data_IF_053590560842
#
_entry.id   IF_053590560842
#
_cell.length_a   1.000
_cell.length_b   1.000
_cell.length_c   1.000
_cell.angle_alpha   90.00
_cell.angle_beta   90.00
_cell.angle_gamma   90.00
#
_symmetry.space_group_name_H-M   'P 1'
#
loop_
_entity.id
_entity.type
_entity.pdbx_description
1 polymer ?
#
# COMPACT_ATOMS: atom_id res chain seq x y z
N UNK A 1 -17.97 -43.43 11.95
CA UNK A 1 -18.07 -44.06 10.70
C UNK A 1 -17.66 -43.23 9.59
N UNK A 2 -16.76 -43.68 8.91
CA UNK A 2 -15.51 -43.06 8.08
C UNK A 2 -16.36 -43.43 6.47
N UNK A 3 -16.99 -41.89 6.07
CA UNK A 3 -17.50 -41.98 4.47
C UNK A 3 -16.65 -41.42 3.46
N UNK A 4 -16.35 -42.03 2.48
CA UNK A 4 -15.78 -41.26 1.19
C UNK A 4 -16.54 -40.00 1.12
N UNK A 5 -15.50 -39.00 1.42
CA UNK A 5 -15.75 -37.44 1.74
C UNK A 5 -15.79 -37.10 -0.13
N UNK A 6 -15.18 -37.74 -0.59
CA UNK A 6 -14.59 -37.25 -2.34
C UNK A 6 -13.67 -35.76 -2.21
N UNK A 7 -12.95 -35.89 -1.14
CA UNK A 7 -12.09 -34.77 -0.97
C UNK A 7 -10.92 -35.25 -1.71
N UNK A 8 -10.16 -34.42 -3.01
CA UNK A 8 -8.71 -34.42 -3.10
C UNK A 8 -8.12 -33.80 -2.37
N UNK A 9 -6.28 -34.13 -1.83
CA UNK A 9 -5.89 -33.28 -1.14
C UNK A 9 -4.69 -32.60 -2.10
N UNK A 10 -4.17 -31.30 -2.70
CA UNK A 10 -3.52 -31.24 -3.71
C UNK A 10 -2.05 -30.61 -2.54
N UNK A 11 -1.04 -31.57 -2.96
CA UNK A 11 0.63 -31.06 -2.92
C UNK A 11 1.34 -30.42 -4.26
N UNK A 12 1.90 -29.36 -3.67
CA UNK A 12 2.99 -28.87 -4.27
C UNK A 12 4.11 -28.48 -4.05
N UNK A 13 5.04 -28.45 -5.29
CA UNK A 13 6.72 -28.54 -4.62
C UNK A 13 7.50 -28.35 -6.05
N UNK A 14 8.46 -28.07 -5.55
CA UNK A 14 9.54 -27.70 -6.64
C UNK A 14 11.10 -28.31 -6.32
N UNK A 15 11.75 -28.95 -7.48
CA UNK A 15 13.00 -29.07 -6.73
C UNK A 15 14.05 -28.54 -8.12
N UNK A 16 15.35 -27.72 -7.48
CA UNK A 16 16.32 -27.08 -8.69
C UNK A 16 16.82 -27.81 -9.44
N UNK A 17 15.94 -27.64 -10.53
CA UNK A 17 16.75 -28.78 -11.79
C UNK A 17 18.64 -27.87 -12.05
N UNK A 18 18.79 -27.05 -12.58
CA UNK A 18 19.73 -26.29 -12.55
C UNK A 18 19.97 -24.78 -11.40
N UNK A 19 20.97 -24.64 -11.16
CA UNK A 19 21.28 -23.81 -10.30
C UNK A 19 21.28 -22.28 -11.21
N UNK A 20 21.96 -22.01 -12.10
CA UNK A 20 21.48 -20.70 -12.51
C UNK A 20 22.80 -19.73 -11.57
N UNK A 21 22.33 -18.54 -11.22
CA UNK A 21 22.19 -17.20 -10.73
C UNK A 21 22.60 -17.67 -9.15
N UNK A 22 21.68 -18.90 -8.85
CA UNK A 22 21.82 -19.28 -7.55
C UNK A 22 23.32 -19.91 -7.13
N UNK A 23 24.29 -19.83 -8.07
CA UNK A 23 25.11 -20.21 -7.75
C UNK A 23 26.35 -19.32 -7.58
N UNK A 24 25.65 -18.39 -7.45
CA UNK A 24 26.53 -16.88 -7.34
C UNK A 24 25.57 -16.32 -5.83
N UNK A 25 24.24 -16.41 -5.58
CA UNK A 25 23.47 -15.85 -4.96
C UNK A 25 23.13 -16.44 -3.62
N UNK A 26 23.58 -17.79 -3.61
CA UNK A 26 23.36 -18.73 -2.50
C UNK A 26 21.62 -19.04 -3.32
N UNK A 27 21.43 -20.81 -2.55
CA UNK A 27 20.00 -20.85 -2.62
C UNK A 27 19.37 -20.34 -1.65
N UNK A 28 18.22 -19.65 -1.75
CA UNK A 28 17.61 -19.42 -0.76
C UNK A 28 16.56 -20.95 -0.05
N UNK A 29 17.76 -21.17 1.46
CA UNK A 29 16.90 -22.04 2.50
C UNK A 29 14.88 -21.55 3.10
N UNK A 30 14.95 -20.49 2.98
CA UNK A 30 13.82 -19.94 3.74
C UNK A 30 12.58 -19.84 2.36
N UNK A 31 11.95 -21.27 1.75
CA UNK A 31 10.98 -21.46 0.82
C UNK A 31 9.74 -21.84 1.38
N UNK A 32 8.65 -21.29 1.12
CA UNK A 32 7.11 -22.00 2.11
C UNK A 32 7.28 -22.97 0.70
N UNK A 33 7.77 -23.05 -0.13
CA UNK A 33 7.88 -24.47 -1.43
C UNK A 33 8.60 -25.26 -0.37
N UNK A 34 7.87 -26.40 -0.25
CA UNK A 34 8.31 -27.86 -0.26
C UNK A 34 8.95 -28.04 -0.81
N UNK A 35 10.38 -29.07 -0.84
CA UNK A 35 10.97 -29.98 -1.50
C UNK A 35 10.09 -31.37 -1.80
N UNK A 36 9.35 -32.17 -3.00
CA UNK A 36 8.87 -33.02 -2.77
C UNK A 36 9.50 -34.20 -3.22
N UNK A 37 9.32 -35.65 -2.60
CA UNK A 37 9.78 -36.77 -2.98
C UNK A 37 9.85 -36.82 -4.56
N UNK A 38 10.31 -37.93 -5.42
CA UNK A 38 10.05 -38.50 -6.34
C UNK A 38 8.93 -39.15 -6.32
N UNK A 39 7.71 -38.74 -6.83
CA UNK A 39 5.81 -39.76 -6.95
C UNK A 39 5.90 -40.03 -8.49
N UNK A 40 5.32 -41.41 -8.57
CA UNK A 40 5.02 -41.67 -9.77
C UNK A 40 3.36 -42.01 -9.64
N UNK A 41 2.91 -41.82 -10.95
CA UNK A 41 1.55 -41.67 -11.48
C UNK A 41 1.51 -43.26 -10.81
N UNK A 42 -0.12 -43.41 -9.85
CA UNK A 42 -0.81 -44.17 -9.19
C UNK A 42 0.03 -45.22 -8.03
N UNK A 43 1.04 -44.37 -7.77
CA UNK A 43 1.29 -45.03 -6.27
C UNK A 43 0.66 -44.30 -5.09
N UNK A 44 0.67 -45.91 -4.25
CA UNK A 44 -0.24 -45.49 -3.20
C UNK A 44 0.23 -44.94 -2.17
N UNK A 45 -0.50 -43.73 -2.04
CA UNK A 45 -0.21 -42.84 -0.68
C UNK A 45 -1.42 -42.77 0.57
N UNK A 46 -1.19 -42.32 1.43
CA UNK A 46 -1.89 -42.55 2.35
C UNK A 46 -1.45 -41.45 3.42
N UNK A 47 -1.92 -40.44 4.21
CA UNK A 47 -1.81 -39.95 5.18
C UNK A 47 -1.69 -40.23 6.53
N UNK A 48 -0.09 -39.42 6.86
CA UNK A 48 -0.28 -39.64 8.02
C UNK A 48 -0.70 -39.19 9.42
N UNK A 49 -1.15 -38.08 9.15
CA UNK A 49 -2.09 -37.69 10.00
C UNK A 49 -2.69 -36.64 9.16
N UNK A 50 -3.94 -36.04 9.50
CA UNK A 50 -4.92 -35.19 9.13
C UNK A 50 -5.11 -33.95 10.24
N UNK A 51 -5.10 -32.81 10.43
CA UNK A 51 -5.05 -31.58 11.29
C UNK A 51 -5.80 -29.97 10.36
N UNK A 52 -6.54 -29.98 11.21
CA UNK A 52 -7.88 -29.23 10.73
C UNK A 52 -6.95 -27.84 11.65
N UNK A 53 -6.50 -26.56 10.43
CA UNK A 53 -5.84 -25.28 10.54
C UNK A 53 -7.05 -24.38 10.32
N UNK A 54 -7.75 -23.86 11.36
CA UNK A 54 -8.65 -22.68 11.21
C UNK A 54 -7.70 -21.43 10.49
N UNK A 55 -7.67 -20.59 9.84
CA UNK A 55 -6.83 -19.87 9.43
C UNK A 55 -8.03 -18.51 9.49
N UNK A 56 -7.40 -17.47 9.55
CA UNK A 56 -8.09 -15.96 9.85
C UNK A 56 -7.56 -15.18 8.43
N UNK A 57 -8.35 -14.42 8.20
CA UNK A 57 -7.86 -12.73 7.00
C UNK A 57 -7.23 -11.94 8.38
N UNK A 58 -5.89 -11.78 7.71
CA UNK A 58 -5.16 -10.34 8.09
C UNK A 58 -5.78 -9.35 7.49
N UNK A 59 -5.93 -8.01 8.14
CA UNK A 59 -5.79 -6.63 7.16
C UNK A 59 -4.41 -6.72 6.36
N UNK A 60 -4.32 -5.58 5.45
CA UNK A 60 -3.61 -5.20 4.15
C UNK A 60 -1.79 -4.86 5.98
N UNK A 61 -1.32 -5.39 5.80
CA UNK A 61 0.26 -4.56 6.75
C UNK A 61 0.44 -3.38 6.10
N UNK A 62 0.91 -2.53 7.26
CA UNK A 62 0.66 -1.15 7.11
C UNK A 62 2.30 -1.19 6.10
N UNK A 63 2.41 0.12 5.68
CA UNK A 63 3.82 0.64 4.95
C UNK A 63 4.90 0.72 6.19
N UNK A 64 5.87 -0.19 5.40
CA UNK A 64 7.34 0.32 6.03
C UNK A 64 7.49 1.48 4.99
N UNK A 65 8.93 2.60 5.33
CA UNK A 65 9.43 2.72 4.05
C UNK A 65 9.42 2.30 2.92
N UNK A 66 9.90 0.82 3.21
CA UNK A 66 10.77 0.57 1.66
C UNK A 66 9.29 -0.11 0.50
N UNK A 67 8.46 -0.55 1.58
CA UNK A 67 7.01 -1.01 1.16
C UNK A 67 6.61 0.37 0.59
N UNK A 68 6.27 1.44 0.81
CA UNK A 68 6.46 2.64 0.50
C UNK A 68 6.56 3.50 -0.60
N UNK A 69 7.97 3.38 -0.76
CA UNK A 69 9.26 3.53 -2.01
C UNK A 69 8.44 2.47 -3.11
N UNK A 70 8.20 1.30 -2.82
CA UNK A 70 7.80 0.37 -4.25
C UNK A 70 6.37 0.75 -4.26
N UNK A 71 5.31 1.40 -3.83
CA UNK A 71 4.08 1.65 -3.92
C UNK A 71 4.37 2.79 -5.11
N UNK A 72 4.84 3.64 -4.12
CA UNK A 72 4.89 4.94 -5.04
C UNK A 72 5.54 4.75 -6.34
N UNK A 73 6.49 3.99 -6.79
CA UNK A 73 7.24 3.33 -7.89
C UNK A 73 6.21 2.97 -8.36
N UNK A 74 5.68 1.88 -7.81
CA UNK A 74 4.59 0.91 -9.11
C UNK A 74 3.31 2.49 -9.41
N UNK A 75 2.92 3.01 -8.75
CA UNK A 75 1.65 3.79 -9.11
C UNK A 75 2.49 4.79 -9.62
N UNK A 76 3.53 4.90 -10.20
CA UNK A 76 4.83 5.93 -10.72
C UNK A 76 4.62 7.66 -10.29
N UNK A 77 4.58 7.71 -8.86
CA UNK A 77 4.41 9.12 -8.57
C UNK A 77 5.43 9.43 -7.94
N UNK A 78 6.49 9.85 -7.79
CA UNK A 78 7.87 10.61 -8.06
C UNK A 78 8.79 9.83 -8.51
N UNK A 79 9.86 10.43 -8.09
CA UNK A 79 11.42 9.43 -8.67
C UNK A 79 12.19 9.27 -7.43
N UNK A 80 13.55 8.22 -7.83
CA UNK A 80 14.06 8.27 -6.70
C UNK A 80 14.82 8.99 -6.04
N UNK A 81 15.03 9.89 -6.55
CA UNK A 81 15.48 11.26 -5.92
C UNK A 81 14.57 12.16 -5.22
N UNK A 82 13.24 11.77 -5.04
CA UNK A 82 12.18 12.44 -4.29
C UNK A 82 11.54 11.23 -3.21
N UNK A 83 11.88 10.18 -3.60
CA UNK A 83 11.20 9.18 -2.38
C UNK A 83 11.26 9.36 -0.94
N UNK A 84 12.66 9.85 -0.75
CA UNK A 84 13.09 10.43 0.59
C UNK A 84 12.76 11.53 0.92
N UNK A 85 12.50 12.45 -0.02
CA UNK A 85 12.17 13.93 0.90
C UNK A 85 10.47 13.80 1.40
N UNK A 86 9.91 13.24 -0.08
CA UNK A 86 8.45 12.94 0.45
C UNK A 86 8.36 12.40 1.76
N UNK A 87 9.29 11.32 1.83
CA UNK A 87 8.66 10.59 3.69
C UNK A 87 9.44 11.32 4.26
N UNK A 88 10.30 11.73 4.34
CA UNK A 88 10.77 12.82 5.41
C UNK A 88 9.85 14.47 5.73
N UNK A 89 9.20 14.62 4.36
CA UNK A 89 8.02 15.57 4.62
C UNK A 89 6.85 15.73 5.41
N UNK A 90 6.38 14.00 5.03
CA UNK A 90 5.41 13.56 5.75
C UNK A 90 5.48 13.41 7.90
N UNK A 91 6.84 12.92 7.82
CA UNK A 91 7.24 12.59 9.17
C UNK A 91 7.51 13.96 9.96
N UNK A 92 8.12 15.07 8.90
CA UNK A 92 8.40 16.31 9.60
C UNK A 92 7.31 17.31 9.78
N UNK A 93 6.27 17.19 9.18
CA UNK A 93 5.14 17.84 9.41
C UNK A 93 4.31 16.83 10.45
N UNK A 94 4.74 15.55 10.66
CA UNK A 94 3.70 14.87 11.75
C UNK A 94 2.62 13.91 11.01
N UNK A 95 2.11 14.06 10.22
CA UNK A 95 0.95 13.74 9.06
C UNK A 95 1.22 11.64 9.64
N UNK A 96 2.92 11.47 9.51
CA UNK A 96 2.97 9.75 10.03
C UNK A 96 3.51 9.68 11.05
N UNK A 97 3.53 8.65 11.71
CA UNK A 97 4.33 8.13 12.90
C UNK A 97 5.04 6.79 12.57
N UNK A 98 6.43 6.49 12.53
CA UNK A 98 6.58 5.44 12.55
C UNK A 98 7.01 4.85 13.92
N UNK A 99 6.34 3.16 14.19
CA UNK A 99 6.11 2.69 15.14
C UNK A 99 6.51 1.07 14.53
N UNK A 100 7.46 0.42 15.09
CA UNK A 100 7.75 -0.73 14.91
C UNK A 100 8.37 -1.04 13.10
N UNK A 101 9.08 0.36 12.61
CA UNK A 101 9.48 0.24 11.21
C UNK A 101 8.25 0.62 10.36
N UNK A 102 6.87 1.06 11.11
CA UNK A 102 5.65 0.71 10.21
C UNK A 102 4.85 2.21 10.19
N UNK A 103 4.07 2.85 9.23
CA UNK A 103 3.89 4.23 9.34
C UNK A 103 2.55 4.13 9.97
N UNK A 104 2.33 4.67 10.87
CA UNK A 104 0.69 5.24 11.03
C UNK A 104 0.30 6.45 10.78
N UNK A 105 -1.07 6.51 10.38
CA UNK A 105 -1.24 8.52 9.78
C UNK A 105 -1.99 8.56 11.34
N UNK A 106 -1.48 9.90 11.72
CA UNK A 106 -2.00 10.54 12.68
C UNK A 106 -3.15 10.88 12.71
N UNK A 107 -3.82 11.43 14.03
CA UNK A 107 -5.26 12.18 13.66
C UNK A 107 -4.88 13.57 12.70
N UNK A 108 -3.99 14.43 12.89
CA UNK A 108 -3.44 15.41 11.63
C UNK A 108 -3.44 15.17 10.57
N UNK A 109 -2.57 14.22 10.06
CA UNK A 109 -2.54 13.45 8.93
C UNK A 109 -3.85 12.92 8.27
N UNK A 110 -4.71 12.59 9.22
CA UNK A 110 -5.93 12.19 8.39
C UNK A 110 -6.80 13.37 8.21
N UNK A 111 -7.07 14.40 9.02
CA UNK A 111 -7.80 15.58 9.09
C UNK A 111 -7.38 16.38 7.58
N UNK A 112 -5.38 16.58 7.89
CA UNK A 112 -5.37 16.93 6.27
C UNK A 112 -5.79 16.61 5.19
N UNK A 113 -5.36 15.04 4.94
CA UNK A 113 -5.52 14.33 3.92
C UNK A 113 -6.86 14.55 3.44
N UNK A 114 -7.92 14.56 4.58
CA UNK A 114 -9.66 14.63 4.27
C UNK A 114 -9.89 16.09 3.97
N UNK A 115 -9.53 17.15 4.42
CA UNK A 115 -8.90 18.55 4.02
C UNK A 115 -9.36 18.57 2.45
N UNK A 116 -7.94 18.17 2.55
CA UNK A 116 -7.18 18.40 0.93
C UNK A 116 -7.79 17.71 0.05
N UNK A 117 -8.55 16.41 0.23
CA UNK A 117 -9.66 15.52 -0.63
C UNK A 117 -11.16 16.28 -1.07
N UNK A 118 -11.36 16.61 -0.09
CA UNK A 118 -12.93 17.87 -0.17
C UNK A 118 -12.19 19.12 -1.15
N UNK A 119 -11.43 19.72 -0.66
CA UNK A 119 -11.08 20.98 -1.40
C UNK A 119 -10.76 20.66 -3.05
N UNK A 120 -9.73 19.59 -3.08
CA UNK A 120 -8.78 19.41 -4.58
C UNK A 120 -9.25 17.56 -4.83
N UNK A 121 -10.39 17.51 -5.23
CA UNK A 121 -10.37 15.93 -5.40
C UNK A 121 -9.49 15.42 -6.68
N UNK A 122 -9.33 16.05 -7.32
CA UNK A 122 -8.66 16.31 -8.94
C UNK A 122 -7.42 15.69 -8.76
N UNK A 123 -6.74 16.73 -7.52
CA UNK A 123 -5.30 16.81 -7.47
C UNK A 123 -4.64 15.63 -6.54
N UNK A 124 -5.99 15.44 -5.80
CA UNK A 124 -6.06 13.91 -4.34
C UNK A 124 -5.85 12.82 -5.56
N UNK A 125 -6.38 12.64 -6.41
CA UNK A 125 -6.06 11.44 -7.77
C UNK A 125 -4.78 11.17 -7.56
N UNK A 126 -4.32 9.75 -7.20
CA UNK A 126 -3.15 9.39 -7.46
C UNK A 126 -3.05 8.94 -9.40
N UNK A 127 -4.32 8.80 -10.13
CA UNK A 127 -3.62 8.98 -11.84
C UNK A 127 -3.55 10.07 -12.01
N UNK A 128 -4.30 11.58 -11.55
CA UNK A 128 -3.86 12.49 -12.11
C UNK A 128 -2.04 12.84 -11.73
N UNK A 129 -2.27 12.65 -10.59
CA UNK A 129 -0.38 12.93 -9.67
C UNK A 129 0.41 12.06 -10.93
N UNK A 130 0.01 10.90 -11.06
CA UNK A 130 1.11 10.22 -12.17
C UNK A 130 0.70 10.30 -14.04
N UNK A 131 0.09 11.27 -14.10
CA UNK A 131 0.08 11.79 -15.42
C UNK A 131 0.18 13.18 -15.60
N UNK A 132 0.44 13.53 -14.61
CA UNK A 132 1.64 15.32 -14.44
C UNK A 132 3.07 14.61 -14.45
N UNK A 133 3.32 13.88 -13.66
CA UNK A 133 4.23 13.29 -13.95
C UNK A 133 4.91 12.46 -15.35
N UNK A 134 3.93 11.99 -15.84
CA UNK A 134 4.42 11.26 -17.21
C UNK A 134 4.50 12.74 -18.23
N UNK A 135 4.20 13.69 -17.63
CA UNK A 135 3.96 15.30 -18.56
C UNK A 135 5.47 16.03 -18.08
N UNK A 136 5.84 16.14 -17.35
CA UNK A 136 7.23 16.21 -16.60
C UNK A 136 8.36 15.70 -17.67
N UNK A 137 7.99 13.98 -17.80
CA UNK A 137 9.14 13.11 -18.48
C UNK A 137 9.02 14.19 -19.92
N UNK A 138 7.63 13.99 -20.65
CA UNK A 138 7.52 14.75 -21.92
C UNK A 138 8.50 15.70 -21.95
N UNK A 139 8.47 16.67 -21.28
CA UNK A 139 9.21 18.08 -21.13
C UNK A 139 10.48 18.00 -21.15
N UNK A 140 11.19 16.67 -20.51
CA UNK A 140 12.66 16.35 -20.26
C UNK A 140 13.19 15.81 -21.19
N UNK A 141 12.33 14.62 -22.34
CA UNK A 141 12.49 13.83 -23.69
C UNK A 141 12.61 15.34 -24.80
N UNK A 142 12.05 16.84 -24.44
CA UNK A 142 12.32 17.92 -25.12
C UNK A 142 10.68 17.94 -26.58
N UNK A 143 9.98 17.01 -26.10
CA UNK A 143 8.67 16.66 -26.56
C UNK A 143 7.64 17.19 -26.65
N UNK A 144 7.38 18.30 -24.63
CA UNK A 144 6.03 19.10 -24.98
C UNK A 144 6.55 20.60 -24.41
N UNK A 145 5.76 21.24 -24.38
CA UNK A 145 5.84 22.96 -24.44
C UNK A 145 5.23 22.74 -22.49
N UNK A 146 6.71 23.03 -22.00
CA UNK A 146 6.72 23.16 -20.68
C UNK A 146 5.27 24.45 -20.23
N UNK A 147 5.98 25.45 -20.61
CA UNK A 147 4.57 27.00 -20.74
C UNK A 147 3.15 26.37 -20.45
N UNK A 148 2.74 25.80 -21.34
CA UNK A 148 1.64 24.93 -21.71
C UNK A 148 1.00 24.20 -20.67
N UNK A 149 1.43 23.03 -20.19
CA UNK A 149 1.97 22.44 -19.08
C UNK A 149 1.26 22.83 -17.79
N UNK A 150 1.96 24.24 -18.01
CA UNK A 150 1.98 25.05 -16.40
C UNK A 150 0.80 25.82 -16.72
N UNK A 151 0.65 26.05 -17.51
CA UNK A 151 -1.35 26.95 -17.82
C UNK A 151 -2.26 26.00 -17.78
N UNK A 152 -2.22 24.81 -18.19
CA UNK A 152 -2.88 23.52 -17.74
C UNK A 152 -3.07 22.99 -16.38
N UNK A 153 -2.14 22.99 -15.80
CA UNK A 153 -2.01 22.80 -14.03
C UNK A 153 -2.78 23.85 -13.51
N UNK A 154 -2.07 25.45 -13.60
CA UNK A 154 -2.06 26.61 -13.11
C UNK A 154 -4.20 27.38 -12.97
N UNK A 155 -4.49 26.92 -14.17
CA UNK A 155 -5.29 27.53 -13.89
C UNK A 155 -6.78 26.89 -13.05
N UNK A 156 -6.62 25.68 -13.94
CA UNK A 156 -7.90 24.48 -12.87
C UNK A 156 -7.31 24.45 -11.48
N UNK A 157 -5.92 24.81 -10.88
CA UNK A 157 -5.80 24.63 -9.20
C UNK A 157 -6.07 26.06 -8.55
N UNK A 158 -5.61 27.29 -9.53
CA UNK A 158 -6.24 28.75 -9.20
C UNK A 158 -7.48 28.81 -8.83
N UNK A 159 -8.51 28.30 -9.55
CA UNK A 159 -10.00 28.33 -9.53
C UNK A 159 -10.51 27.45 -8.04
N UNK A 160 -9.70 26.18 -8.11
CA UNK A 160 -9.91 25.55 -6.76
C UNK A 160 -9.63 25.97 -5.76
N UNK A 161 -8.53 26.64 -5.86
CA UNK A 161 -7.61 27.14 -4.72
C UNK A 161 -8.44 28.63 -4.23
N UNK A 162 -9.20 29.10 -4.71
CA UNK A 162 -10.17 30.35 -4.17
C UNK A 162 -11.42 29.88 -4.03
N UNK A 163 -12.18 28.87 -4.74
CA UNK A 163 -13.34 28.16 -4.16
C UNK A 163 -12.98 27.40 -2.64
N UNK A 164 -11.57 26.78 -2.47
CA UNK A 164 -11.21 26.47 -1.19
C UNK A 164 -11.14 26.94 -0.32
N UNK A 165 -10.79 28.81 -0.30
CA UNK A 165 -10.64 29.67 0.57
C UNK A 165 -11.55 29.93 1.10
N UNK A 166 -13.29 29.91 0.58
CA UNK A 166 -14.25 30.38 0.61
C UNK A 166 -15.06 29.37 1.64
N UNK A 167 -15.06 28.16 0.79
CA UNK A 167 -15.51 26.61 1.75
C UNK A 167 -15.24 26.38 2.67
N UNK A 168 -13.45 26.21 2.66
CA UNK A 168 -12.43 25.53 3.74
C UNK A 168 -12.62 26.53 4.83
N UNK A 169 -13.90 26.04 5.72
CA UNK A 169 -13.53 26.25 6.79
C UNK A 169 -12.53 25.94 8.11
N UNK A 170 -12.19 26.78 8.89
CA UNK A 170 -10.83 26.21 9.91
C UNK A 170 -10.98 24.91 10.39
N UNK A 171 -10.51 23.70 10.45
CA UNK A 171 -10.51 22.71 10.60
C UNK A 171 -10.27 22.84 12.66
N UNK A 172 -11.29 22.81 13.01
CA UNK A 172 -11.70 23.08 14.44
C UNK A 172 -11.51 21.53 14.68
N UNK A 173 -11.05 21.06 15.95
CA UNK A 173 -10.74 20.16 16.15
C UNK A 173 -12.37 19.48 16.27
N UNK A 174 -13.04 18.93 15.27
CA UNK A 174 -13.85 18.01 15.39
C UNK A 174 -14.43 16.95 16.06
N UNK A 175 -13.85 16.64 17.08
CA UNK A 175 -13.87 15.44 17.60
C UNK A 175 -14.95 14.74 17.29
N UNK A 176 -14.94 13.49 16.43
CA UNK A 176 -16.16 12.41 15.81
C UNK A 176 -16.52 11.59 17.44
N UNK A 177 -17.08 11.62 17.56
CA UNK A 177 -17.22 10.46 19.13
C UNK A 177 -17.05 9.02 18.71
N UNK A 178 -16.53 8.60 19.65
CA UNK A 178 -16.20 6.89 19.39
C UNK A 178 -17.70 6.33 19.19
N UNK A 179 -17.25 5.61 18.22
CA UNK A 179 -18.90 4.00 17.82
C UNK A 179 -18.82 3.46 19.04
N UNK A 180 -17.82 3.62 19.87
CA UNK A 180 -18.16 2.41 20.81
C UNK A 180 -17.88 3.31 21.95
N UNK A 181 -18.69 2.63 22.93
CA UNK A 181 -18.60 3.08 24.31
C UNK A 181 -17.54 2.52 25.43
N UNK A 182 -16.80 3.43 26.40
CA UNK A 182 -16.22 2.86 26.78
C UNK A 182 -15.98 1.81 27.94
N UNK A 183 -15.78 0.32 27.61
CA UNK A 183 -15.98 -0.75 28.31
C UNK A 183 -16.19 -0.62 29.92
N UNK A 184 -15.22 -0.02 30.75
CA UNK A 184 -15.23 0.72 32.06
C UNK A 184 -15.91 1.54 32.86
N UNK A 185 -16.29 2.65 31.86
CA UNK A 185 -16.98 3.64 32.36
C UNK A 185 -18.77 3.78 31.38
N UNK A 186 -19.16 3.44 30.72
CA UNK A 186 -20.11 3.24 29.36
C UNK A 186 -20.23 4.86 28.92
N UNK A 187 -19.34 5.37 29.31
CA UNK A 187 -19.84 7.22 28.79
C UNK A 187 -18.77 7.28 27.07
N UNK A 188 -19.68 7.74 26.52
CA UNK A 188 -18.89 7.83 25.11
C UNK A 188 -17.87 9.00 25.14
N UNK A 189 -16.30 8.80 24.48
CA UNK A 189 -15.71 9.86 24.46
C UNK A 189 -16.00 10.82 23.60
N UNK A 190 -16.57 11.44 23.75
CA UNK A 190 -16.79 13.14 23.06
C UNK A 190 -15.58 13.83 23.22
#
# INVERSE_FOLDING_TARGET
RDRPTGAVLKATGRVLAFDGFYRVAGVPTASDEQTLPSLREGQPAAPFGIDAEQRFSSPPPRYTEASLVKTLESEGIGRPSTYASIIGVIQDRKYVEQLDRRFYATDLGEVVTDKLQEAFPELMDVGYTRAMEAQLDKIEEQSADWIAMLHEFYGPFAEALESAHDMLTHAKAETQPAIYKCPKCGSRTE
#
